data_IF_012028795770
#
_entry.id   IF_012028795770
#
_cell.length_a   1.000
_cell.length_b   1.000
_cell.length_c   1.000
_cell.angle_alpha   90.00
_cell.angle_beta   90.00
_cell.angle_gamma   90.00
#
_symmetry.space_group_name_H-M   'P 1'
#
loop_
_entity.id
_entity.type
_entity.pdbx_description
1 polymer ?
#
# COMPACT_ATOMS: atom_id res chain seq x y z
N UNK A 1 -42.89 -15.04 -16.14
CA UNK A 1 -41.50 -15.68 -16.12
C UNK A 1 -40.25 -15.55 -16.89
N UNK A 2 -40.08 -15.24 -18.14
CA UNK A 2 -39.43 -14.83 -19.74
C UNK A 2 -38.52 -13.41 -18.65
N UNK A 3 -39.02 -12.87 -18.07
CA UNK A 3 -38.36 -11.39 -18.09
C UNK A 3 -37.35 -11.77 -16.62
N UNK A 4 -37.59 -12.66 -15.64
CA UNK A 4 -37.03 -12.89 -14.59
C UNK A 4 -35.75 -13.92 -14.72
N UNK A 5 -36.01 -14.24 -15.60
CA UNK A 5 -34.71 -15.36 -15.92
C UNK A 5 -33.75 -14.59 -17.09
N UNK A 6 -34.30 -13.60 -17.94
CA UNK A 6 -33.46 -13.01 -18.48
C UNK A 6 -32.26 -11.85 -18.15
N UNK A 7 -33.21 -11.40 -16.62
CA UNK A 7 -32.65 -10.67 -15.50
C UNK A 7 -31.63 -11.47 -14.46
N UNK A 8 -31.85 -12.78 -14.47
CA UNK A 8 -31.39 -13.60 -13.14
C UNK A 8 -30.00 -13.66 -14.65
N UNK A 9 -30.57 -14.62 -15.79
CA UNK A 9 -29.01 -14.80 -16.82
C UNK A 9 -28.12 -13.55 -17.30
N UNK A 10 -28.97 -12.65 -17.36
CA UNK A 10 -27.91 -11.17 -17.26
C UNK A 10 -27.43 -10.81 -15.81
N UNK A 11 -27.42 -11.27 -14.83
CA UNK A 11 -26.67 -10.73 -13.72
C UNK A 11 -25.98 -11.89 -13.22
N UNK A 12 -26.35 -13.09 -13.85
CA UNK A 12 -25.62 -14.22 -13.77
C UNK A 12 -24.30 -14.24 -15.05
N UNK A 13 -24.82 -13.61 -15.85
CA UNK A 13 -23.15 -12.96 -16.97
C UNK A 13 -22.49 -12.12 -16.34
N UNK A 14 -23.17 -10.81 -15.68
CA UNK A 14 -22.55 -9.74 -15.31
C UNK A 14 -21.75 -11.05 -13.94
N UNK A 15 -21.93 -11.25 -12.99
CA UNK A 15 -21.09 -12.39 -12.18
C UNK A 15 -19.91 -12.98 -12.66
N UNK A 16 -20.44 -13.94 -13.74
CA UNK A 16 -19.25 -14.34 -14.56
C UNK A 16 -18.25 -13.55 -14.80
N UNK A 17 -18.19 -12.58 -15.40
CA UNK A 17 -17.34 -10.86 -15.58
C UNK A 17 -16.96 -10.12 -13.93
N UNK A 18 -17.63 -10.76 -13.56
CA UNK A 18 -17.56 -10.30 -11.66
C UNK A 18 -17.29 -11.60 -10.84
N UNK A 19 -16.05 -12.65 -11.01
CA UNK A 19 -15.24 -12.86 -10.11
C UNK A 19 -14.26 -11.90 -9.38
N UNK A 20 -15.04 -10.96 -8.51
CA UNK A 20 -14.20 -10.30 -7.75
C UNK A 20 -12.93 -10.55 -6.66
N UNK A 21 -11.89 -10.82 -6.70
CA UNK A 21 -11.51 -11.09 -5.56
C UNK A 21 -11.29 -10.16 -4.32
N UNK A 22 -11.59 -10.69 -3.63
CA UNK A 22 -11.90 -9.54 -2.34
C UNK A 22 -13.16 -9.84 -1.74
N UNK A 23 -13.76 -8.87 -1.13
CA UNK A 23 -15.09 -8.48 -0.27
C UNK A 23 -16.09 -7.80 -0.84
N UNK A 24 -16.81 -8.07 -1.78
CA UNK A 24 -17.28 -6.83 -3.05
C UNK A 24 -18.67 -6.30 -2.22
N UNK A 25 -19.32 -6.90 -1.05
CA UNK A 25 -20.41 -6.85 -0.71
C UNK A 25 -21.07 -7.35 0.47
N UNK A 26 -21.89 -6.38 1.18
CA UNK A 26 -22.16 -6.98 2.51
C UNK A 26 -23.54 -8.09 2.41
N UNK A 27 -23.16 -8.33 1.20
CA UNK A 27 -24.48 -9.66 0.92
C UNK A 27 -23.70 -10.76 0.36
N UNK A 28 -21.94 -10.89 0.48
CA UNK A 28 -20.67 -11.40 -0.02
C UNK A 28 -20.75 -12.54 1.26
N UNK A 29 -20.75 -13.54 1.53
CA UNK A 29 -20.82 -13.99 2.63
C UNK A 29 -19.34 -14.57 3.67
N UNK A 30 -18.50 -14.36 1.79
CA UNK A 30 -16.90 -13.74 2.60
C UNK A 30 -17.00 -12.67 3.44
N UNK A 31 -17.28 -11.68 3.42
CA UNK A 31 -17.14 -10.36 4.39
C UNK A 31 -17.19 -10.65 5.45
N UNK A 32 -18.26 -11.57 6.19
CA UNK A 32 -18.88 -12.04 7.17
C UNK A 32 -17.78 -12.90 7.76
N UNK A 33 -17.08 -13.98 7.02
CA UNK A 33 -15.77 -15.17 7.14
C UNK A 33 -14.48 -14.19 7.96
N UNK A 34 -14.25 -12.89 6.73
CA UNK A 34 -13.08 -12.18 7.44
C UNK A 34 -12.96 -11.17 8.26
N UNK A 35 -14.46 -10.57 8.92
CA UNK A 35 -14.91 -10.39 9.76
C UNK A 35 -15.10 -10.90 11.14
N UNK A 36 -15.47 -12.11 11.11
CA UNK A 36 -14.80 -13.09 12.22
C UNK A 36 -13.14 -13.18 12.43
N UNK A 37 -13.08 -13.62 11.33
CA UNK A 37 -11.44 -13.95 11.64
C UNK A 37 -10.34 -13.17 12.10
N UNK A 38 -10.64 -11.57 11.68
CA UNK A 38 -10.44 -10.53 12.34
C UNK A 38 -10.87 -9.99 13.97
N UNK A 39 -12.24 -10.33 14.31
CA UNK A 39 -12.42 -10.39 15.83
C UNK A 39 -11.86 -11.58 16.32
N UNK A 40 -11.81 -12.90 15.65
CA UNK A 40 -11.24 -13.72 16.70
C UNK A 40 -9.87 -14.12 16.90
N UNK A 41 -9.25 -13.10 15.98
CA UNK A 41 -7.59 -12.77 16.13
C UNK A 41 -7.50 -11.89 17.32
N UNK A 42 -8.44 -11.18 17.23
CA UNK A 42 -8.28 -10.01 18.45
C UNK A 42 -8.66 -10.68 19.98
N UNK A 43 -9.43 -11.94 19.65
CA UNK A 43 -9.76 -12.58 20.96
C UNK A 43 -8.77 -13.35 21.35
N UNK A 44 -8.04 -14.13 20.48
CA UNK A 44 -7.18 -15.21 20.92
C UNK A 44 -5.74 -14.38 20.92
N UNK A 45 -5.45 -13.27 20.34
CA UNK A 45 -4.13 -12.22 20.88
C UNK A 45 -4.21 -11.56 22.08
N UNK A 46 -5.33 -11.00 22.23
CA UNK A 46 -5.30 -10.33 23.70
C UNK A 46 -5.61 -11.56 24.81
N UNK A 47 -5.73 -12.81 25.19
CA UNK A 47 -5.59 -13.39 26.08
C UNK A 47 -4.24 -13.94 25.71
N UNK A 48 -2.58 -13.35 24.90
CA UNK A 48 -1.30 -13.49 25.40
C UNK A 48 -1.28 -13.62 26.15
N UNK A 49 -0.48 -14.11 27.42
CA UNK A 49 -0.15 -13.84 28.75
C UNK A 49 1.20 -12.80 28.86
N UNK A 50 1.67 -12.74 27.86
CA UNK A 50 2.60 -11.77 28.01
C UNK A 50 1.46 -10.27 27.93
N UNK A 51 0.53 -10.17 27.57
CA UNK A 51 -0.70 -8.73 27.51
C UNK A 51 -0.72 -8.61 29.11
N UNK A 52 -0.68 -9.39 29.97
CA UNK A 52 -0.52 -9.77 31.83
C UNK A 52 -1.94 -10.12 31.47
N UNK A 53 -2.06 -9.99 33.02
CA UNK A 53 -3.30 -11.39 33.77
C UNK A 53 -4.63 -10.16 34.11
N UNK A 54 -4.82 -8.80 33.47
CA UNK A 54 -5.68 -7.68 33.14
C UNK A 54 -5.25 -7.63 31.86
N UNK A 55 -6.55 -8.11 30.22
CA UNK A 55 -7.03 -7.56 29.51
C UNK A 55 -6.10 -6.69 29.14
N UNK A 56 -5.19 -6.57 28.47
CA UNK A 56 -4.30 -5.57 28.17
C UNK A 56 -4.81 -3.80 28.65
N UNK A 57 -3.74 -3.47 29.32
CA UNK A 57 -4.03 -2.03 29.99
C UNK A 57 -2.86 -1.39 28.81
N UNK A 58 -4.02 -0.27 28.10
CA UNK A 58 -3.50 0.42 27.16
C UNK A 58 -2.63 1.62 26.94
N UNK A 59 -1.41 1.65 28.62
CA UNK A 59 -0.84 2.50 28.78
C UNK A 59 0.63 2.31 27.50
N UNK A 60 1.19 1.90 26.99
CA UNK A 60 1.42 1.96 25.60
C UNK A 60 1.02 1.42 24.39
N UNK A 61 -0.27 1.59 24.04
CA UNK A 61 -0.85 0.91 22.79
C UNK A 61 -1.07 2.36 21.76
N UNK A 62 -0.82 3.65 22.10
CA UNK A 62 -1.09 4.86 21.13
C UNK A 62 -0.31 4.04 19.70
N UNK A 63 1.01 4.50 20.12
CA UNK A 63 2.09 4.50 19.34
C UNK A 63 1.85 2.80 18.52
N UNK A 64 2.02 1.85 18.70
CA UNK A 64 1.59 0.21 18.36
C UNK A 64 0.36 0.95 17.27
N UNK A 65 -1.16 1.13 18.03
CA UNK A 65 -1.99 1.99 16.72
C UNK A 65 -2.11 2.51 15.91
N UNK A 66 -0.85 3.54 16.52
CA UNK A 66 -0.36 4.86 15.31
C UNK A 66 0.14 3.74 13.90
N UNK A 67 1.20 3.28 14.48
CA UNK A 67 2.30 2.30 13.09
C UNK A 67 1.65 1.37 12.31
N UNK A 68 0.23 0.76 13.24
CA UNK A 68 -0.46 -0.51 12.63
C UNK A 68 -1.38 1.03 11.74
N UNK A 69 -2.21 1.67 11.99
CA UNK A 69 -2.59 2.74 11.30
C UNK A 69 -2.15 2.81 10.25
N UNK A 70 -0.71 3.35 10.37
CA UNK A 70 -0.02 3.63 9.24
C UNK A 70 0.45 2.80 8.35
N UNK A 71 0.79 1.29 8.87
CA UNK A 71 1.00 0.67 7.67
C UNK A 71 0.07 -0.25 7.00
N UNK A 72 -1.40 -0.54 7.85
CA UNK A 72 -2.63 -1.20 7.34
C UNK A 72 -3.31 0.19 6.45
N UNK A 73 -3.24 1.84 6.45
CA UNK A 73 -3.92 2.50 5.67
C UNK A 73 -2.76 2.54 4.22
N UNK A 74 -1.32 2.12 4.39
CA UNK A 74 -0.88 1.94 3.30
C UNK A 74 -0.85 1.05 2.26
N UNK A 75 -0.79 -0.48 2.99
CA UNK A 75 -1.84 -1.22 2.74
C UNK A 75 -2.42 -1.26 1.86
N UNK A 76 -3.66 -0.94 2.41
CA UNK A 76 -5.04 -0.99 2.19
C UNK A 76 -5.27 0.23 1.04
N UNK A 77 -4.90 1.41 1.01
CA UNK A 77 -5.52 2.74 0.43
C UNK A 77 -3.86 3.09 -0.63
N UNK A 78 -2.72 3.23 -0.31
CA UNK A 78 -1.64 3.59 -1.50
C UNK A 78 -1.51 2.37 -2.28
N UNK A 79 -1.27 0.89 -1.65
CA UNK A 79 -1.08 0.54 -2.43
C UNK A 79 -2.63 -0.64 -2.95
N UNK A 80 -3.21 -0.18 -2.43
CA UNK A 80 -4.95 -0.70 -2.95
C UNK A 80 -4.61 -2.46 -3.06
N UNK A 81 -3.98 -2.94 -2.10
CA UNK A 81 -4.31 -4.64 -1.66
C UNK A 81 -5.05 -5.33 -0.92
N UNK A 82 -5.93 -4.60 -0.10
CA UNK A 82 -7.14 -5.14 0.34
C UNK A 82 -8.50 -4.67 0.45
N UNK A 83 -8.79 -5.08 -1.11
CA UNK A 83 -10.20 -4.71 -1.42
C UNK A 83 -10.21 -3.11 -1.46
N UNK A 84 -11.37 -2.84 -2.58
CA UNK A 84 -11.70 -1.04 -2.80
C UNK A 84 -11.95 -0.77 -1.44
N UNK A 85 -11.42 0.55 -2.01
CA UNK A 85 -11.80 1.16 -0.09
C UNK A 85 -13.05 2.19 -0.13
N UNK A 86 -13.90 1.15 -0.06
CA UNK A 86 -15.27 1.75 -0.65
C UNK A 86 -15.96 0.53 0.16
N UNK A 87 -17.22 1.19 1.09
CA UNK A 87 -18.32 0.35 1.93
C UNK A 87 -17.89 -0.67 3.23
N UNK A 88 -18.14 -1.85 2.76
CA UNK A 88 -17.72 -2.59 4.02
C UNK A 88 -16.38 -3.10 4.12
N UNK A 89 -15.85 -3.11 3.20
CA UNK A 89 -14.18 -2.87 2.82
C UNK A 89 -13.16 -2.58 3.98
N UNK A 90 -13.61 -1.11 3.77
CA UNK A 90 -13.41 0.43 4.78
C UNK A 90 -13.33 -0.34 6.48
N UNK A 91 -14.65 -0.99 6.59
CA UNK A 91 -14.94 -1.56 7.65
C UNK A 91 -13.61 -2.29 8.77
N UNK A 92 -13.57 -3.78 7.46
CA UNK A 92 -12.39 -4.32 7.76
C UNK A 92 -11.28 -3.96 7.51
N UNK A 93 -10.81 -3.35 6.69
CA UNK A 93 -9.25 -2.32 6.83
C UNK A 93 -9.37 -1.54 8.41
N UNK A 94 -10.21 -0.89 8.45
CA UNK A 94 -10.21 -0.48 10.11
C UNK A 94 -10.23 -1.24 11.09
N UNK A 95 -11.32 -2.34 10.86
CA UNK A 95 -10.97 -4.04 11.91
C UNK A 95 -9.38 -4.04 11.68
N UNK A 96 -8.97 -4.31 10.87
CA UNK A 96 -7.80 -5.24 10.67
C UNK A 96 -6.78 -4.70 11.43
N UNK A 97 -6.72 -2.47 11.93
CA UNK A 97 -5.52 -2.13 13.06
C UNK A 97 -5.49 -2.85 14.48
N UNK A 98 -6.57 -3.23 14.86
CA UNK A 98 -6.44 -3.48 16.28
C UNK A 98 -5.66 -5.28 16.32
N UNK A 99 -6.18 -6.10 15.35
CA UNK A 99 -5.04 -8.15 15.49
C UNK A 99 -3.88 -6.81 15.06
N UNK A 100 -3.78 -6.01 14.04
CA UNK A 100 -2.28 -6.19 13.90
C UNK A 100 -1.57 -4.69 14.93
N UNK A 101 -2.05 -3.88 15.59
CA UNK A 101 -1.45 -3.36 16.92
C UNK A 101 -1.25 -4.55 17.66
N UNK A 102 -2.20 -5.45 18.28
CA UNK A 102 -1.47 -6.55 18.86
C UNK A 102 -0.31 -7.21 18.61
N UNK A 103 -0.23 -7.35 17.64
CA UNK A 103 0.70 -8.26 16.38
C UNK A 103 1.79 -7.43 17.36
N UNK A 104 2.02 -5.98 16.57
CA UNK A 104 3.13 -5.40 16.75
C UNK A 104 3.30 -5.23 18.35
N UNK A 105 2.59 -4.61 18.87
CA UNK A 105 2.40 -4.62 20.17
C UNK A 105 3.57 -5.96 21.14
N UNK A 106 3.20 -7.37 20.57
CA UNK A 106 3.66 -8.74 21.16
C UNK A 106 5.09 -8.37 20.82
N UNK A 107 5.39 -8.18 19.32
CA UNK A 107 7.02 -8.30 18.71
C UNK A 107 7.79 -7.04 19.05
N UNK A 108 7.60 -6.31 19.67
CA UNK A 108 8.11 -4.98 19.93
C UNK A 108 8.14 -4.79 21.31
N UNK A 109 6.94 -4.85 21.84
CA UNK A 109 6.58 -4.24 23.06
C UNK A 109 8.17 -5.71 24.20
N UNK A 110 8.42 -4.18 25.36
CA UNK A 110 9.02 -5.15 26.39
C UNK A 110 7.99 -5.60 27.64
N UNK A 111 8.40 -6.71 27.95
CA UNK A 111 7.48 -6.97 29.52
C UNK A 111 7.75 -6.00 30.10
N UNK A 112 6.64 -5.33 30.89
CA UNK A 112 6.52 -4.65 31.81
C UNK A 112 7.57 -4.60 33.04
N UNK A 113 8.40 -5.22 33.31
CA UNK A 113 9.66 -5.48 34.23
C UNK A 113 10.89 -5.63 33.77
N UNK A 114 11.50 -5.51 32.50
CA UNK A 114 13.08 -5.92 32.48
C UNK A 114 13.89 -4.52 32.58
N UNK A 115 14.09 -4.11 33.91
CA UNK A 115 15.33 -2.81 34.48
C UNK A 115 16.36 -3.00 33.88
N UNK A 116 16.59 -4.25 33.10
CA UNK A 116 18.34 -4.63 32.93
C UNK A 116 17.90 -4.80 31.37
N UNK A 117 18.82 -4.35 30.57
CA UNK A 117 19.10 -4.76 29.38
C UNK A 117 20.47 -3.77 28.50
N UNK A 118 21.60 -4.49 29.46
CA UNK A 118 23.15 -4.48 28.58
C UNK A 118 23.29 -4.74 27.11
N UNK A 119 23.19 -3.75 26.75
CA UNK A 119 23.43 -3.87 24.99
C UNK A 119 23.95 -2.73 24.37
N UNK A 120 24.11 -2.27 23.10
CA UNK A 120 24.93 -1.21 22.38
C UNK A 120 23.32 -0.14 22.29
N UNK A 121 22.44 -0.43 21.82
CA UNK A 121 21.42 -0.09 21.53
C UNK A 121 20.55 0.60 23.19
N UNK A 122 20.26 -0.08 24.15
CA UNK A 122 20.53 0.51 25.68
C UNK A 122 21.30 1.36 26.63
N UNK A 123 22.57 1.59 26.17
CA UNK A 123 23.98 2.05 26.24
C UNK A 123 23.59 2.98 25.62
N UNK A 124 23.47 3.31 23.94
CA UNK A 124 22.64 4.87 23.72
C UNK A 124 21.83 5.26 23.78
N UNK A 125 20.75 4.54 24.79
CA UNK A 125 19.54 5.13 24.70
C UNK A 125 19.66 5.76 26.25
N UNK A 126 20.03 5.10 27.12
CA UNK A 126 20.44 5.42 28.70
C UNK A 126 21.29 7.00 28.25
N UNK A 127 22.24 7.03 27.36
CA UNK A 127 22.66 7.94 27.19
C UNK A 127 22.14 9.55 26.63
N UNK A 128 21.29 8.85 26.07
CA UNK A 128 19.95 10.26 25.44
C UNK A 128 18.99 10.32 26.33
N UNK A 129 18.53 9.28 27.28
CA UNK A 129 17.54 9.93 28.37
C UNK A 129 18.34 10.53 29.31
N UNK A 130 19.37 10.23 29.33
CA UNK A 130 20.05 11.56 30.51
C UNK A 130 20.82 12.74 29.76
N UNK A 131 20.59 12.73 28.48
CA UNK A 131 20.93 14.22 27.95
C UNK A 131 19.81 14.79 27.75
N UNK A 132 18.51 14.00 27.57
CA UNK A 132 16.96 14.52 27.98
C UNK A 132 16.72 15.03 29.57
N UNK A 133 17.27 14.10 30.14
CA UNK A 133 16.98 14.87 31.74
C UNK A 133 17.67 16.02 32.29
N UNK A 134 19.14 16.09 31.61
CA UNK A 134 20.10 17.08 32.09
C UNK A 134 19.36 18.57 31.17
N UNK A 135 18.92 18.26 30.25
CA UNK A 135 18.39 19.53 29.55
C UNK A 135 16.89 20.12 30.15
N UNK A 136 16.42 19.68 30.88
CA UNK A 136 15.19 20.13 31.81
C UNK A 136 14.19 19.89 31.00
N UNK A 137 13.78 19.20 29.85
CA UNK A 137 12.71 19.20 28.73
C UNK A 137 11.36 18.03 29.04
N UNK A 138 11.73 17.53 30.26
CA UNK A 138 10.80 16.58 31.00
C UNK A 138 9.25 17.37 31.25
N UNK A 139 9.50 18.53 31.56
CA UNK A 139 8.32 19.20 32.21
C UNK A 139 7.44 19.65 31.19
N UNK A 140 8.18 19.77 29.48
CA UNK A 140 7.29 20.33 28.46
C UNK A 140 6.52 19.89 27.51
N UNK A 141 7.03 18.28 27.72
CA UNK A 141 7.10 17.09 26.59
C UNK A 141 5.55 16.73 27.07
N UNK A 142 4.23 17.36 25.78
CA UNK A 142 3.17 16.22 25.97
C UNK A 142 2.96 15.15 26.26
N UNK A 143 1.58 14.12 27.41
CA UNK A 143 1.94 12.74 27.40
C UNK A 143 1.59 12.23 26.18
N UNK A 144 1.50 12.35 25.15
CA UNK A 144 1.65 11.41 23.63
C UNK A 144 3.26 11.39 23.39
N UNK A 145 3.83 12.32 24.05
CA UNK A 145 5.33 12.32 23.51
C UNK A 145 6.24 11.72 24.62
N UNK A 146 5.89 11.66 25.64
CA UNK A 146 5.73 10.53 26.64
C UNK A 146 6.45 9.40 26.70
N UNK A 147 5.03 8.87 26.06
CA UNK A 147 5.11 7.51 25.49
C UNK A 147 6.52 6.93 24.39
N UNK A 148 6.67 7.94 23.70
CA UNK A 148 7.94 7.49 22.60
C UNK A 148 8.89 7.59 23.25
N UNK A 149 9.29 8.34 24.42
CA UNK A 149 10.23 7.94 25.32
C UNK A 149 10.16 7.07 26.13
N UNK A 150 9.39 6.45 26.51
CA UNK A 150 8.63 5.23 27.24
C UNK A 150 9.46 4.10 26.96
N UNK A 151 9.15 3.91 25.16
CA UNK A 151 9.24 2.88 24.40
C UNK A 151 10.21 3.15 22.82
N UNK A 152 11.48 3.07 23.33
CA UNK A 152 12.13 3.79 22.04
C UNK A 152 12.60 2.96 21.24
N UNK A 153 11.84 1.68 21.30
CA UNK A 153 11.93 0.26 20.63
C UNK A 153 10.65 0.41 19.06
N UNK A 154 9.51 1.00 19.81
CA UNK A 154 8.37 1.31 19.25
C UNK A 154 8.57 2.55 18.10
N UNK A 155 9.47 3.73 18.97
CA UNK A 155 9.67 5.09 18.48
C UNK A 155 10.65 4.90 17.07
N UNK A 156 11.55 4.41 17.54
CA UNK A 156 12.73 3.75 16.48
C UNK A 156 12.12 2.57 14.91
N UNK A 157 10.99 2.36 15.54
CA UNK A 157 10.69 1.19 14.02
C UNK A 157 9.53 2.25 13.70
N UNK A 158 8.81 2.78 14.02
CA UNK A 158 7.98 3.90 13.75
C UNK A 158 8.64 4.54 12.72
N UNK A 159 9.78 5.27 12.88
CA UNK A 159 10.94 6.40 12.17
C UNK A 159 11.23 5.04 10.91
N UNK A 160 11.47 4.24 11.27
CA UNK A 160 12.32 2.66 10.12
C UNK A 160 11.30 2.58 8.80
N UNK A 161 9.60 2.76 10.07
CA UNK A 161 8.56 2.24 8.88
C UNK A 161 8.04 3.56 8.34
N UNK A 162 8.09 4.95 8.54
CA UNK A 162 7.59 5.95 7.78
C UNK A 162 8.66 6.27 7.08
N UNK A 163 10.50 6.00 6.98
CA UNK A 163 11.28 6.37 6.19
C UNK A 163 10.76 5.26 4.89
N UNK A 164 11.10 3.83 5.39
CA UNK A 164 11.01 2.63 4.68
C UNK A 164 9.88 2.64 3.47
N UNK A 165 8.53 3.28 3.91
CA UNK A 165 7.27 3.66 3.23
C UNK A 165 7.78 4.57 1.97
N UNK A 166 8.67 5.94 2.56
CA UNK A 166 8.56 7.14 2.15
C UNK A 166 9.91 7.15 0.49
N UNK A 167 10.35 5.94 1.00
CA UNK A 167 12.08 5.16 0.50
C UNK A 167 11.09 4.41 -0.80
N UNK A 168 11.79 4.63 -1.97
CA UNK A 168 11.50 3.63 -2.89
C UNK A 168 10.67 3.77 -4.24
N UNK A 169 11.10 3.97 -4.85
CA UNK A 169 10.23 4.45 -6.40
C UNK A 169 9.52 3.36 -7.26
N UNK A 170 9.77 2.01 -6.62
CA UNK A 170 8.95 0.86 -7.01
C UNK A 170 8.69 0.13 -5.67
N UNK A 171 7.02 -0.38 -6.11
CA UNK A 171 5.95 -0.64 -5.34
C UNK A 171 6.58 -1.97 -4.21
N UNK A 172 7.38 -2.89 -5.19
CA UNK A 172 8.16 -4.05 -4.51
C UNK A 172 9.44 -3.68 -3.61
N UNK A 173 10.16 -2.63 -3.92
CA UNK A 173 11.14 -2.22 -2.81
C UNK A 173 10.74 -1.71 -1.32
N UNK A 174 9.39 -1.11 -1.28
CA UNK A 174 9.06 -0.31 0.00
C UNK A 174 8.27 -1.89 0.79
N UNK A 175 7.64 -2.62 0.05
CA UNK A 175 7.55 -3.88 0.64
C UNK A 175 8.57 -4.83 1.27
N UNK A 176 9.42 -4.74 0.47
CA UNK A 176 10.70 -5.41 0.80
C UNK A 176 11.15 -5.07 2.12
N UNK A 177 11.26 -3.59 2.24
CA UNK A 177 12.15 -2.59 3.18
C UNK A 177 11.24 -3.02 4.39
N UNK A 178 10.12 -2.89 4.03
CA UNK A 178 8.52 -2.87 5.19
C UNK A 178 8.91 -4.41 6.27
N UNK A 179 8.86 -5.25 5.17
CA UNK A 179 9.01 -7.00 5.45
C UNK A 179 10.32 -6.83 6.52
N UNK A 180 11.30 -6.31 5.77
CA UNK A 180 12.67 -6.39 6.56
C UNK A 180 12.65 -5.76 8.20
N UNK A 181 11.92 -4.85 8.32
CA UNK A 181 11.50 -3.69 9.06
C UNK A 181 10.70 -4.83 10.55
N UNK A 182 9.72 -5.50 9.93
CA UNK A 182 9.12 -6.06 10.54
C UNK A 182 9.79 -7.45 11.05
N UNK A 183 10.50 -7.66 10.04
CA UNK A 183 10.74 -9.26 10.41
C UNK A 183 12.44 -9.36 11.26
N UNK A 184 13.05 -8.36 11.79
CA UNK A 184 14.14 -8.51 12.89
C UNK A 184 13.00 -8.24 14.44
N UNK A 185 12.57 -7.76 14.55
CA UNK A 185 11.73 -7.54 16.04
C UNK A 185 10.48 -8.88 16.11
N UNK A 186 10.58 -9.34 14.96
CA UNK A 186 9.88 -10.94 15.35
C UNK A 186 10.57 -11.68 15.23
N UNK A 187 11.77 -11.92 15.19
CA UNK A 187 12.65 -13.05 15.40
C UNK A 187 12.95 -12.91 16.53
N UNK A 188 13.12 -11.49 17.09
CA UNK A 188 13.52 -11.16 18.34
C UNK A 188 12.41 -11.59 19.27
N UNK A 189 11.17 -11.51 19.06
CA UNK A 189 10.28 -12.08 20.06
C UNK A 189 9.73 -13.73 20.10
N UNK A 190 10.42 -14.09 19.08
CA UNK A 190 10.37 -15.72 19.33
C UNK A 190 11.83 -16.30 19.74
N UNK A 191 12.72 -15.51 19.97
CA UNK A 191 14.11 -15.90 20.25
C UNK A 191 13.81 -15.81 21.92
N UNK A 192 13.60 -14.53 22.46
CA UNK A 192 13.51 -14.42 23.69
C UNK A 192 12.37 -14.67 24.38
N UNK A 193 12.42 -14.68 25.86
CA UNK A 193 11.29 -15.16 26.76
C UNK A 193 10.50 -13.80 27.45
N UNK A 194 9.20 -13.87 27.57
CA UNK A 194 8.39 -15.03 27.47
C UNK A 194 8.01 -15.45 25.72
N UNK A 195 8.39 -16.51 25.56
CA UNK A 195 7.40 -17.22 24.35
C UNK A 195 6.06 -16.82 23.60
N UNK A 196 5.84 -16.62 22.36
CA UNK A 196 4.40 -16.54 21.99
C UNK A 196 3.99 -17.45 22.28
N UNK A 197 2.26 -17.12 23.01
CA UNK A 197 1.59 -18.20 23.45
C UNK A 197 0.70 -19.06 22.02
N UNK A 198 0.04 -19.99 22.58
CA UNK A 198 -0.09 -21.04 21.17
C UNK A 198 -1.61 -20.42 20.73
N UNK A 199 -2.11 -19.26 22.02
CA UNK A 199 -3.45 -18.52 21.52
C UNK A 199 -3.22 -17.21 20.87
N UNK A 200 -1.50 -16.75 20.47
CA UNK A 200 -0.95 -15.89 19.91
C UNK A 200 -0.92 -16.27 18.55
N UNK A 201 -0.59 -17.68 18.56
CA UNK A 201 0.18 -18.19 17.39
C UNK A 201 -1.68 -18.66 16.51
N UNK A 202 -2.65 -18.46 17.11
CA UNK A 202 -3.70 -18.96 16.29
C UNK A 202 -4.23 -17.89 16.05
N UNK A 203 -4.21 -16.86 16.89
CA UNK A 203 -4.67 -15.48 16.61
C UNK A 203 -4.16 -14.43 15.28
N UNK A 204 -2.68 -14.89 14.95
CA UNK A 204 -1.79 -14.35 13.78
C UNK A 204 -2.47 -14.75 12.86
N UNK A 205 -2.21 -16.77 12.96
CA UNK A 205 -2.80 -16.97 11.93
C UNK A 205 -4.20 -16.67 11.46
N UNK A 206 -4.98 -16.70 12.10
CA UNK A 206 -6.54 -15.70 11.87
C UNK A 206 -6.40 -14.77 10.99
N UNK A 207 -5.62 -13.97 11.79
CA UNK A 207 -5.32 -12.19 11.25
C UNK A 207 -5.03 -12.59 9.85
N UNK A 208 -4.15 -13.54 9.74
CA UNK A 208 -3.24 -13.58 8.09
C UNK A 208 -4.45 -14.06 6.98
N UNK A 209 -5.20 -14.94 7.68
CA UNK A 209 -6.53 -15.73 6.90
C UNK A 209 -7.15 -14.58 6.23
N UNK A 210 -7.83 -13.82 7.76
CA UNK A 210 -8.68 -12.87 7.36
C UNK A 210 -7.97 -11.32 6.11
N UNK A 211 -6.31 -11.08 5.89
CA UNK A 211 -5.72 -10.68 4.86
C UNK A 211 -5.79 -10.89 3.73
N UNK A 212 -5.92 -12.65 3.47
CA UNK A 212 -5.64 -13.21 2.26
C UNK A 212 -6.97 -13.58 1.97
N UNK A 213 -7.90 -13.61 2.84
CA UNK A 213 -9.46 -13.48 1.80
C UNK A 213 -9.94 -12.48 1.86
N UNK A 214 -9.17 -11.15 2.18
CA UNK A 214 -9.74 -9.68 1.81
C UNK A 214 -8.79 -8.97 0.50
N UNK A 215 -7.54 -9.94 0.24
CA UNK A 215 -6.84 -9.56 -0.90
C UNK A 215 -7.32 -9.74 -2.04
N UNK A 216 -7.06 -8.30 -2.38
CA UNK A 216 -7.32 -8.20 -3.71
C UNK A 216 -6.61 -7.07 -4.50
N UNK A 217 -5.69 -7.17 -5.33
CA UNK A 217 -4.92 -6.12 -6.22
C UNK A 217 -5.47 -5.07 -7.23
N UNK A 218 -6.87 -4.28 -6.48
CA UNK A 218 -7.49 -3.00 -6.78
C UNK A 218 -6.90 -2.46 -8.22
N UNK A 219 -5.57 -2.35 -8.57
CA UNK A 219 -4.75 -1.59 -9.54
C UNK A 219 -5.34 -2.58 -10.69
N UNK A 220 -5.36 -4.21 -10.49
CA UNK A 220 -5.37 -4.39 -11.77
C UNK A 220 -6.27 -4.62 -12.25
N UNK A 221 -7.67 -4.86 -11.03
CA UNK A 221 -9.26 -5.01 -10.99
C UNK A 221 -9.52 -3.67 -11.67
N UNK A 222 -9.23 -2.58 -11.47
CA UNK A 222 -9.83 -1.23 -12.32
C UNK A 222 -9.12 -1.05 -13.73
N UNK A 223 -7.96 -1.63 -13.65
CA UNK A 223 -7.12 -1.45 -14.75
C UNK A 223 -8.31 -2.91 -16.05
N UNK A 224 -8.16 -3.70 -15.74
CA UNK A 224 -9.18 -4.93 -16.48
C UNK A 224 -10.60 -4.43 -16.72
N UNK A 225 -11.21 -3.79 -15.25
CA UNK A 225 -12.76 -2.89 -15.68
C UNK A 225 -12.50 -2.08 -16.84
N UNK A 226 -11.92 -0.77 -16.52
CA UNK A 226 -11.27 0.11 -17.88
C UNK A 226 -11.33 -0.79 -18.56
N UNK A 227 -10.33 -1.42 -18.98
CA UNK A 227 -10.11 -2.03 -20.83
C UNK A 227 -11.61 -2.64 -21.23
N UNK A 228 -12.06 -3.25 -20.60
CA UNK A 228 -13.23 -3.97 -20.59
C UNK A 228 -14.67 -2.51 -20.73
N UNK A 229 -14.82 -1.89 -19.80
CA UNK A 229 -15.72 -0.45 -20.35
C UNK A 229 -15.34 0.32 -21.69
N UNK A 230 -14.42 0.42 -21.41
CA UNK A 230 -13.87 1.37 -23.07
C UNK A 230 -13.70 0.37 -24.22
N UNK A 231 -13.61 -1.23 -24.04
CA UNK A 231 -14.04 -2.07 -25.54
C UNK A 231 -15.38 -2.17 -25.14
N UNK A 232 -16.24 -1.63 -25.02
CA UNK A 232 -17.49 -2.33 -24.45
C UNK A 232 -18.77 -2.69 -25.95
N UNK A 233 -18.71 -1.08 -26.57
CA UNK A 233 -18.57 -1.16 -27.89
C UNK A 233 -18.40 -1.88 -29.32
N UNK A 234 -17.19 -2.53 -28.73
CA UNK A 234 -16.68 -3.65 -30.32
C UNK A 234 -17.39 -4.61 -30.36
N UNK A 235 -18.38 -4.64 -31.40
CA UNK A 235 -18.88 -5.98 -31.54
C UNK A 235 -18.26 -6.90 -32.23
N UNK A 236 -17.03 -7.09 -32.04
CA UNK A 236 -16.59 -8.03 -33.84
C UNK A 236 -15.81 -9.14 -31.90
N UNK A 237 -15.80 -10.45 -31.58
CA UNK A 237 -15.28 -10.81 -31.05
C UNK A 237 -13.87 -10.94 -31.35
N UNK A 238 -13.17 -11.63 -32.45
CA UNK A 238 -11.71 -11.25 -32.67
C UNK A 238 -11.15 -10.25 -32.44
N UNK A 239 -11.84 -8.76 -32.47
CA UNK A 239 -11.40 -7.41 -32.68
C UNK A 239 -11.22 -7.59 -31.18
N UNK A 240 -12.28 -8.11 -30.10
CA UNK A 240 -12.39 -7.71 -28.64
C UNK A 240 -10.90 -8.02 -28.02
N UNK A 241 -10.74 -9.81 -28.40
CA UNK A 241 -9.91 -10.80 -27.76
C UNK A 241 -8.43 -10.14 -28.38
N UNK A 242 -8.24 -9.68 -29.56
CA UNK A 242 -6.69 -8.99 -29.48
C UNK A 242 -6.40 -7.64 -28.72
N UNK A 243 -7.60 -6.84 -29.21
CA UNK A 243 -7.26 -5.87 -28.59
C UNK A 243 -7.13 -6.01 -26.56
N UNK A 244 -7.35 -6.87 -26.24
CA UNK A 244 -7.34 -7.24 -24.87
C UNK A 244 -6.03 -8.10 -24.36
N UNK A 245 -5.54 -8.88 -25.50
CA UNK A 245 -3.89 -9.88 -25.46
C UNK A 245 -2.86 -8.16 -25.92
N UNK A 246 -3.50 -6.77 -26.47
CA UNK A 246 -2.37 -6.56 -27.03
C UNK A 246 -2.20 -5.32 -25.50
N UNK A 247 -3.24 -5.28 -25.39
CA UNK A 247 -3.16 -4.09 -24.02
C UNK A 247 -3.01 -4.77 -23.01
N UNK A 248 -3.22 -6.03 -22.34
CA UNK A 248 -2.14 -6.82 -21.69
C UNK A 248 -1.17 -6.90 -21.87
N UNK A 249 -0.49 -7.68 -22.79
CA UNK A 249 1.71 -7.45 -23.16
C UNK A 249 1.92 -6.25 -23.02
N UNK A 250 1.13 -5.06 -23.47
CA UNK A 250 1.66 -3.62 -23.14
C UNK A 250 1.68 -3.18 -22.03
N UNK A 251 0.95 -3.54 -21.06
CA UNK A 251 0.83 -3.93 -19.74
C UNK A 251 2.09 -4.46 -18.91
N UNK A 252 2.36 -5.53 -19.41
CA UNK A 252 3.40 -6.50 -19.05
C UNK A 252 4.56 -6.24 -18.89
N UNK A 253 4.84 -6.24 -20.46
CA UNK A 253 6.36 -5.45 -20.94
C UNK A 253 6.14 -3.96 -20.96
N UNK A 254 5.34 -3.31 -20.72
CA UNK A 254 5.47 -1.37 -20.37
C UNK A 254 5.25 -0.69 -21.47
N UNK A 255 5.98 -1.22 -22.37
CA UNK A 255 5.57 -1.24 -23.89
C UNK A 255 5.45 -2.15 -24.82
N UNK A 256 5.01 -2.43 -25.74
CA UNK A 256 4.52 -3.15 -26.83
C UNK A 256 5.69 -2.72 -28.47
N UNK A 257 5.97 -3.22 -29.19
CA UNK A 257 6.86 -2.98 -30.40
C UNK A 257 5.28 -3.58 -31.88
N UNK A 258 5.15 -2.46 -32.46
CA UNK A 258 4.69 -2.91 -33.79
C UNK A 258 4.54 -4.49 -34.25
N UNK A 259 5.63 -5.26 -34.37
CA UNK A 259 6.10 -6.20 -34.19
C UNK A 259 4.99 -7.50 -33.78
N UNK A 260 5.46 -7.40 -32.35
CA UNK A 260 4.63 -7.88 -31.68
C UNK A 260 2.99 -7.71 -31.71
N UNK A 261 2.41 -7.03 -31.85
CA UNK A 261 1.50 -6.59 -32.28
C UNK A 261 0.73 -7.48 -33.42
N UNK A 262 1.76 -7.10 -34.68
CA UNK A 262 1.37 -8.07 -35.75
C UNK A 262 1.40 -9.41 -35.33
N UNK A 263 2.06 -10.21 -34.76
CA UNK A 263 2.19 -11.41 -34.33
C UNK A 263 1.17 -12.14 -33.61
N UNK A 264 0.40 -11.28 -32.48
CA UNK A 264 -0.90 -11.42 -31.42
C UNK A 264 -1.99 -11.28 -32.61
N UNK A 265 -1.99 -10.66 -33.73
CA UNK A 265 -3.26 -10.14 -34.75
C UNK A 265 -2.96 -11.40 -35.34
N UNK A 266 -2.22 -11.79 -35.82
CA UNK A 266 -1.67 -12.81 -36.84
C UNK A 266 -2.43 -14.16 -35.95
N UNK A 267 -1.60 -14.59 -34.68
CA UNK A 267 -2.19 -15.52 -34.21
C UNK A 267 -3.33 -15.72 -33.70
N UNK A 268 -4.47 -14.54 -33.90
CA UNK A 268 -6.06 -14.50 -33.58
C UNK A 268 -6.93 -14.08 -34.70
N UNK A 269 -6.58 -13.82 -35.60
CA UNK A 269 -7.04 -13.79 -36.78
C UNK A 269 -6.78 -14.78 -37.91
N UNK A 270 -5.91 -15.28 -37.91
CA UNK A 270 -5.49 -16.67 -38.73
C UNK A 270 -5.69 -17.93 -37.75
N UNK A 271 -5.62 -18.03 -37.16
CA UNK A 271 -5.61 -19.67 -36.23
C UNK A 271 -6.75 -19.52 -35.73
N UNK A 272 -7.96 -18.62 -35.58
CA UNK A 272 -9.39 -18.44 -34.77
C UNK A 272 -10.33 -18.30 -35.75
N UNK A 273 -9.83 -17.75 -36.91
CA UNK A 273 -10.80 -17.01 -37.93
C UNK A 273 -10.93 -17.07 -39.73
N UNK A 274 -9.56 -17.91 -39.76
CA UNK A 274 -9.14 -17.95 -41.16
C UNK A 274 -8.86 -17.69 -42.11
N UNK A 275 -8.49 -15.54 -41.69
CA UNK A 275 -7.94 -14.80 -42.28
C UNK A 275 -7.05 -14.98 -42.79
N UNK A 276 -6.62 -14.13 -44.32
CA UNK A 276 -6.41 -14.52 -44.95
C UNK A 276 -4.88 -13.36 -44.79
N UNK A 277 -3.13 -14.11 -44.56
CA UNK A 277 -2.22 -13.42 -44.11
C UNK A 277 -1.77 -12.27 -44.74
N UNK A 278 -2.31 -12.25 -45.81
CA UNK A 278 -2.09 -10.38 -46.66
C UNK A 278 -2.51 -9.25 -46.06
N UNK A 279 -4.07 -9.55 -45.36
CA UNK A 279 -4.67 -8.28 -44.36
C UNK A 279 -4.59 -8.01 -43.50
N UNK A 280 -3.49 -9.16 -42.50
CA UNK A 280 -3.03 -9.09 -41.71
C UNK A 280 -2.71 -7.54 -41.35
N UNK A 281 -1.54 -6.92 -41.83
CA UNK A 281 -1.12 -5.60 -41.48
C UNK A 281 -1.97 -4.64 -41.63
N UNK A 282 -3.26 -4.47 -42.82
CA UNK A 282 -4.19 -3.42 -42.44
C UNK A 282 -4.79 -3.86 -41.36
N UNK A 283 -5.63 -5.02 -40.87
CA UNK A 283 -6.21 -4.94 -39.86
C UNK A 283 -5.35 -4.92 -38.52
N UNK A 284 -3.95 -4.80 -38.19
CA UNK A 284 -3.35 -4.21 -37.49
C UNK A 284 -2.91 -2.71 -37.49
N UNK A 285 -3.21 -2.19 -38.58
CA UNK A 285 -2.83 -0.89 -38.17
C UNK A 285 -4.34 -0.04 -37.89
N UNK A 286 -5.05 -0.16 -38.09
CA UNK A 286 -6.51 0.10 -38.01
C UNK A 286 -6.90 -0.53 -36.82
N UNK A 287 -6.18 -1.63 -36.14
CA UNK A 287 -6.78 -1.93 -34.65
C UNK A 287 -5.81 -1.14 -33.99
N UNK A 288 -4.52 -0.50 -34.13
CA UNK A 288 -3.39 -0.11 -33.21
C UNK A 288 -4.13 1.67 -33.45
N UNK A 289 -4.57 1.98 -34.29
CA UNK A 289 -5.19 3.40 -34.66
C UNK A 289 -6.07 3.54 -33.83
N UNK A 290 -7.80 2.56 -33.89
CA UNK A 290 -8.19 2.55 -32.89
C UNK A 290 -8.18 2.31 -31.32
N UNK A 291 -7.39 1.88 -31.12
CA UNK A 291 -7.02 1.36 -29.56
C UNK A 291 -6.23 2.64 -29.35
N UNK A 292 -5.44 3.57 -29.79
CA UNK A 292 -5.04 4.77 -29.56
C UNK A 292 -5.65 5.81 -29.38
N UNK A 293 -6.62 5.83 -30.51
CA UNK A 293 -7.63 7.30 -30.89
C UNK A 293 -8.60 7.53 -30.16
N UNK A 294 -9.65 5.79 -30.51
CA UNK A 294 -10.70 6.13 -30.29
C UNK A 294 -11.34 5.65 -28.97
N UNK A 295 -10.33 4.29 -28.29
CA UNK A 295 -10.82 3.75 -27.10
C UNK A 295 -9.62 4.42 -25.88
N UNK A 296 -8.75 4.79 -26.53
CA UNK A 296 -7.73 5.66 -26.05
C UNK A 296 -6.94 4.77 -24.77
N UNK A 297 -6.46 3.62 -25.20
CA UNK A 297 -6.18 2.16 -24.40
C UNK A 297 -4.85 2.41 -23.88
N UNK A 298 -3.96 2.77 -25.97
CA UNK A 298 -2.78 2.80 -25.39
C UNK A 298 -1.78 4.27 -26.05
N UNK A 299 -0.94 4.68 -25.60
CA UNK A 299 0.05 5.90 -26.42
C UNK A 299 0.94 5.35 -27.16
N UNK A 300 1.31 6.32 -27.77
CA UNK A 300 2.09 6.35 -28.81
C UNK A 300 3.67 6.84 -28.19
N UNK A 301 4.44 6.12 -27.85
CA UNK A 301 5.83 6.48 -27.51
C UNK A 301 6.85 6.61 -28.51
N UNK A 302 7.59 6.99 -28.83
CA UNK A 302 8.68 7.29 -29.67
C UNK A 302 9.93 7.26 -29.32
N UNK A 303 10.76 6.02 -29.13
CA UNK A 303 11.97 6.24 -28.75
C UNK A 303 12.99 5.89 -29.52
N UNK A 304 14.79 6.03 -29.71
CA UNK A 304 15.37 6.06 -30.36
C UNK A 304 15.51 4.87 -31.12
N UNK A 305 15.01 3.28 -30.68
CA UNK A 305 14.40 2.08 -31.22
C UNK A 305 13.57 2.09 -31.93
N UNK A 306 12.53 2.43 -32.36
CA UNK A 306 11.64 2.83 -33.19
C UNK A 306 10.19 3.31 -32.47
N UNK A 307 8.75 3.13 -33.07
CA UNK A 307 7.42 3.68 -32.40
C UNK A 307 7.38 2.10 -31.66
N UNK A 308 6.86 3.16 -30.54
CA UNK A 308 6.46 2.15 -29.22
C UNK A 308 5.15 2.08 -28.97
N UNK A 309 3.89 1.19 -28.50
CA UNK A 309 2.49 1.71 -28.08
C UNK A 309 2.88 1.44 -26.28
N UNK A 310 2.79 2.19 -25.82
CA UNK A 310 2.80 2.25 -24.11
C UNK A 310 1.16 2.30 -23.48
N UNK A 311 1.12 1.91 -22.78
CA UNK A 311 -0.40 1.52 -22.18
C UNK A 311 -0.86 3.39 -21.58
N UNK A 312 -1.83 3.55 -21.88
CA UNK A 312 -2.21 4.80 -21.16
C UNK A 312 -2.39 4.80 -20.07
N UNK A 313 -2.04 5.80 -19.15
CA UNK A 313 -1.51 6.38 -17.57
C UNK A 313 -2.71 5.93 -16.78
N UNK A 314 -4.18 6.39 -18.01
CA UNK A 314 -5.26 6.86 -17.54
C UNK A 314 -6.01 5.32 -16.95
N UNK A 315 -5.33 4.19 -17.31
CA UNK A 315 -5.93 2.73 -17.34
C UNK A 315 -5.82 2.15 -15.32
N UNK A 316 -4.60 3.10 -15.03
CA UNK A 316 -4.79 2.26 -13.51
C UNK A 316 -4.98 3.49 -12.60
N UNK A 317 -5.20 4.77 -13.00
CA UNK A 317 -5.30 5.39 -12.27
C UNK A 317 -6.60 5.35 -11.17
N UNK A 318 -6.47 5.06 -9.78
CA UNK A 318 -7.96 4.73 -9.21
C UNK A 318 -7.61 5.71 -7.93
N UNK A 319 -8.50 7.14 -8.47
CA UNK A 319 -8.38 8.03 -7.54
C UNK A 319 -9.39 7.97 -6.46
N UNK A 320 -8.83 8.07 -5.07
CA UNK A 320 -9.66 7.37 -3.77
C UNK A 320 -8.95 8.54 -2.86
N UNK A 321 -10.11 9.51 -2.57
CA UNK A 321 -9.64 10.43 -1.08
C UNK A 321 -9.27 9.81 0.23
N UNK A 322 -9.18 8.09 0.39
CA UNK A 322 -8.81 7.67 1.45
C UNK A 322 -7.59 7.42 1.00
N UNK A 323 -6.99 7.14 -0.68
CA UNK A 323 -5.61 7.04 -0.61
C UNK A 323 -4.52 8.26 -0.58
N UNK A 324 -4.99 9.11 -0.64
CA UNK A 324 -4.67 10.74 -0.17
C UNK A 324 -4.25 10.81 1.30
N UNK A 325 -5.40 10.72 1.64
CA UNK A 325 -5.52 10.82 3.05
C UNK A 325 -4.52 9.55 4.16
N UNK A 326 -4.21 8.42 3.39
CA UNK A 326 -3.31 7.52 3.77
C UNK A 326 -1.88 7.85 4.16
N UNK A 327 -1.47 8.94 3.68
CA UNK A 327 -0.54 9.66 3.02
C UNK A 327 0.21 11.20 4.30
N UNK A 328 -1.03 11.49 4.66
CA UNK A 328 -0.92 12.61 5.52
C UNK A 328 -0.34 12.42 6.91
N UNK A 329 -0.14 11.03 8.08
CA UNK A 329 -0.39 10.98 9.15
C UNK A 329 1.50 10.55 8.78
N UNK A 330 2.26 9.83 8.05
CA UNK A 330 3.55 9.56 7.99
C UNK A 330 3.86 10.93 7.21
N UNK A 331 3.23 11.81 6.80
CA UNK A 331 4.13 12.83 6.41
C UNK A 331 4.13 14.12 7.42
N UNK A 332 3.23 14.01 8.23
CA UNK A 332 3.01 15.06 9.41
C UNK A 332 4.30 14.46 10.01
N UNK A 333 4.46 13.08 10.33
CA UNK A 333 5.05 12.42 11.53
C UNK A 333 6.76 13.09 10.99
N UNK A 334 6.83 13.05 9.99
CA UNK A 334 8.41 13.05 9.43
C UNK A 334 8.79 14.97 9.28
N UNK A 335 7.67 15.28 8.78
CA UNK A 335 7.83 16.81 9.38
C UNK A 335 7.91 17.56 10.44
N UNK A 336 6.85 16.92 11.41
CA UNK A 336 7.17 17.09 12.85
C UNK A 336 8.65 16.81 13.23
N UNK A 337 8.96 15.24 13.38
CA UNK A 337 10.63 15.51 13.23
C UNK A 337 11.26 15.79 12.63
N UNK A 338 11.15 16.16 11.46
CA UNK A 338 12.53 16.97 11.03
C UNK A 338 12.70 18.58 11.42
N UNK A 339 11.10 19.07 11.76
CA UNK A 339 11.03 19.98 12.43
C UNK A 339 11.23 20.30 14.02
N UNK A 340 11.46 19.27 14.68
CA UNK A 340 11.79 19.00 16.40
C UNK A 340 13.46 19.07 15.99
N UNK A 341 14.05 17.92 15.02
CA UNK A 341 15.74 18.17 14.80
C UNK A 341 15.78 19.06 14.27
N UNK A 342 15.51 20.19 13.43
CA UNK A 342 16.09 21.09 13.15
C UNK A 342 16.15 22.35 14.44
N UNK A 343 15.21 22.65 15.23
CA UNK A 343 14.90 23.33 16.69
C UNK A 343 15.44 22.60 17.77
N UNK A 344 16.07 21.27 17.80
CA UNK A 344 16.79 20.55 18.74
C UNK A 344 18.22 21.96 18.96
N UNK A 345 18.29 22.32 20.02
CA UNK A 345 18.95 22.82 20.89
C UNK A 345 20.60 22.06 20.81
N UNK A 346 20.68 21.35 20.32
CA UNK A 346 21.47 19.87 20.46
C UNK A 346 21.92 19.54 18.98
N UNK A 347 23.16 20.14 18.66
CA UNK A 347 23.63 19.57 17.59
C UNK A 347 24.96 18.48 17.88
N UNK A 348 23.78 17.08 18.22
CA UNK A 348 24.44 15.73 18.45
C UNK A 348 25.30 15.48 17.75
N UNK A 349 26.26 16.14 16.46
CA UNK A 349 27.14 15.91 16.03
C UNK A 349 27.85 17.59 16.29
N UNK A 350 28.66 17.46 16.77
CA UNK A 350 29.46 18.70 16.46
C UNK A 350 30.15 19.46 15.75
N UNK A 351 29.35 20.36 15.33
CA UNK A 351 30.11 21.67 14.22
C UNK A 351 31.82 21.24 13.81
N UNK A 352 32.59 20.68 14.20
CA UNK A 352 33.90 20.02 14.32
C UNK A 352 34.21 18.78 13.29
N UNK A 353 32.88 18.30 13.03
CA UNK A 353 32.83 17.00 11.49
C UNK A 353 32.51 17.55 10.20
N UNK A 354 32.52 17.55 9.45
CA UNK A 354 32.66 19.09 8.16
C UNK A 354 31.72 18.16 7.10
N UNK A 355 31.97 16.81 7.52
CA UNK A 355 31.66 15.60 6.29
C UNK A 355 30.24 14.63 6.67
N UNK A 356 29.71 14.82 8.28
CA UNK A 356 28.92 14.38 8.95
C UNK A 356 27.83 15.41 9.11
N UNK A 357 27.98 16.88 9.36
CA UNK A 357 26.85 17.30 9.29
C UNK A 357 26.28 17.67 7.52
N UNK A 358 26.85 17.56 6.48
CA UNK A 358 26.44 17.47 5.05
C UNK A 358 25.66 16.64 5.00
N UNK A 359 25.75 14.98 5.82
CA UNK A 359 25.27 14.21 5.61
C UNK A 359 23.53 14.31 6.48
N UNK A 360 23.80 14.90 7.64
CA UNK A 360 22.89 14.67 8.58
C UNK A 360 21.72 16.18 7.68
N UNK A 361 22.40 17.02 7.14
CA UNK A 361 21.24 18.03 6.63
C UNK A 361 20.68 17.27 5.16
N UNK A 362 21.94 16.40 4.52
CA UNK A 362 20.78 15.84 3.09
C UNK A 362 19.84 14.89 3.73
N UNK A 363 20.53 14.15 4.95
CA UNK A 363 19.07 13.20 5.79
C UNK A 363 18.08 13.79 5.42
N UNK A 364 18.05 14.88 6.45
CA UNK A 364 16.94 16.00 6.84
C UNK A 364 16.00 16.32 5.68
N UNK A 365 16.79 16.85 4.64
CA UNK A 365 16.12 17.05 3.37
C UNK A 365 15.25 16.57 2.52
N UNK A 366 16.12 14.75 2.25
CA UNK A 366 15.28 13.62 1.66
C UNK A 366 14.61 12.94 2.87
N UNK A 367 14.47 13.04 4.19
CA UNK A 367 13.85 12.11 5.14
C UNK A 367 12.20 12.98 5.05
N UNK A 368 12.80 14.31 4.96
CA UNK A 368 11.24 15.42 5.78
C UNK A 368 10.86 15.75 4.41
N UNK A 369 11.87 16.72 3.70
CA UNK A 369 11.61 17.49 2.88
C UNK A 369 10.79 17.05 1.46
N UNK A 370 11.79 15.82 0.83
CA UNK A 370 11.11 15.63 -0.59
C UNK A 370 10.23 14.58 -0.25
N UNK A 371 9.03 14.08 0.72
CA UNK A 371 7.97 13.36 0.73
C UNK A 371 6.82 14.39 0.70
N UNK A 372 7.42 15.38 1.76
CA UNK A 372 6.35 16.86 2.35
C UNK A 372 6.03 17.31 0.94
N UNK A 373 7.46 17.74 0.01
CA UNK A 373 7.22 18.41 -1.11
C UNK A 373 6.67 17.78 -2.61
N UNK A 374 7.25 16.73 -2.95
CA UNK A 374 6.26 15.85 -3.60
C UNK A 374 4.75 15.78 -3.40
N UNK A 375 4.37 15.80 -2.29
CA UNK A 375 2.80 15.67 -1.66
C UNK A 375 1.72 17.01 -2.10
N UNK A 376 2.89 18.29 -2.10
CA UNK A 376 2.25 19.42 -1.86
C UNK A 376 2.21 19.88 -3.32
N UNK A 377 3.59 19.36 -4.19
CA UNK A 377 3.43 19.33 -5.66
C UNK A 377 2.15 18.80 -6.60
N UNK A 378 2.36 17.44 -5.94
CA UNK A 378 1.00 16.81 -6.33
C UNK A 378 -0.45 17.14 -6.28
N UNK A 379 -0.32 17.48 -5.21
CA UNK A 379 -1.86 18.34 -4.87
C UNK A 379 -2.62 19.30 -5.74
N UNK A 380 -1.30 20.56 -5.87
CA UNK A 380 -0.83 21.79 -6.98
C UNK A 380 -1.49 21.06 -8.23
N UNK A 381 -0.67 20.15 -9.16
CA UNK A 381 -0.47 19.85 -10.04
C UNK A 381 -1.90 19.18 -10.76
N UNK A 382 -2.51 18.48 -9.46
CA UNK A 382 -4.45 18.03 -9.76
C UNK A 382 -5.19 19.05 -9.65
N UNK A 383 -5.14 20.42 -9.21
CA UNK A 383 -5.90 21.47 -9.39
C UNK A 383 -5.45 22.34 -10.68
N UNK A 384 -4.72 22.18 -10.61
CA UNK A 384 -4.35 22.76 -12.44
C UNK A 384 -5.41 21.60 -13.84
N UNK A 385 -4.75 20.57 -13.68
CA UNK A 385 -5.61 19.49 -14.22
C UNK A 385 -7.17 19.18 -14.23
N UNK A 386 -7.57 19.57 -13.08
CA UNK A 386 -9.33 19.11 -12.83
C UNK A 386 -9.31 20.80 -12.66
N UNK A 387 -8.80 22.02 -12.85
CA UNK A 387 -9.33 23.69 -13.37
C UNK A 387 -8.71 23.37 -15.11
N UNK A 388 -8.37 22.93 -15.60
CA UNK A 388 -8.46 22.59 -17.17
C UNK A 388 -9.76 21.57 -17.67
N UNK A 389 -10.30 20.62 -17.25
CA UNK A 389 -11.00 19.86 -17.58
C UNK A 389 -12.54 20.25 -17.09
N UNK A 390 -12.57 21.66 -16.52
CA UNK A 390 -13.82 22.89 -16.01
C UNK A 390 -13.54 23.85 -16.66
N UNK A 391 -12.98 23.58 -18.25
CA UNK A 391 -13.05 25.18 -18.88
C UNK A 391 -14.42 24.19 -20.06
N UNK A 392 -15.40 24.24 -20.28
CA UNK A 392 -16.02 24.02 -21.93
C UNK A 392 -15.28 24.86 -22.53
N UNK A 393 -15.18 23.64 -23.71
CA UNK A 393 -14.91 24.57 -25.32
C UNK A 393 -16.08 24.48 -25.56
#
# INVERSE_FOLDING_TARGET
MKSIFAHIDRYCRERRLYWAPGVDSIWSPKWLLVALAYIFAIGFMARDPWFGQRFFVWNHGLLAILISFIIVATVSFEWHLLGRPEGINVFLQALLIFPFSLFLGRIIGKPWNYNNQTGLIGDAMSMIKDLLRLSGVNSVIPKAFQEIFASPGLAFLLIVVCVALSFGQRKSTRIGLLLTALLVPFIQSILNTPRPSLSFVIGAMLMLLGVIGQYMDVASYVCDRNILRRLRQVRDDAERTSSIRIVKRALQDGQIAEQSVLEIIRRNYTDGYGVPAEDIPVIARSLSHRLVYEHGLLTVHLSSDGLFLAPARSLSTYDSLLSEVSLWPRSILLGALAVFWWLMPLDIIPDAMPVVGTIDDILLLVLGGLPLFHQLAGSHRRQFEQGRIRQPQ
#
